data_IF_159918219399
#
_entry.id   IF_159918219399
#
_cell.length_a   1.000
_cell.length_b   1.000
_cell.length_c   1.000
_cell.angle_alpha   90.00
_cell.angle_beta   90.00
_cell.angle_gamma   90.00
#
_symmetry.space_group_name_H-M   'P 1'
#
loop_
_entity.id
_entity.type
_entity.pdbx_description
1 polymer ?
#
# COMPACT_ATOMS: atom_id res chain seq x y z
N UNK A 1 -6.14 1.50 19.76
CA UNK A 1 -5.60 2.61 18.69
C UNK A 1 -4.06 2.40 18.26
N UNK A 2 -3.23 2.22 19.51
CA UNK A 2 -1.64 1.76 18.97
C UNK A 2 -1.99 0.84 17.90
N UNK A 3 -1.95 -0.15 17.49
CA UNK A 3 -2.33 -0.78 16.09
C UNK A 3 -2.13 -0.50 14.93
N UNK A 4 -3.14 0.56 14.40
CA UNK A 4 -2.59 1.52 13.38
C UNK A 4 -1.47 2.02 13.35
N UNK A 5 -0.73 2.54 14.39
CA UNK A 5 0.44 3.24 14.12
C UNK A 5 1.41 2.07 14.31
N UNK A 6 1.41 0.73 14.73
CA UNK A 6 2.40 -0.39 14.29
C UNK A 6 2.51 -0.84 13.29
N UNK A 7 1.09 -0.90 12.53
CA UNK A 7 0.96 -1.30 11.01
C UNK A 7 1.58 -0.23 10.09
N UNK A 8 1.31 1.75 10.91
CA UNK A 8 1.99 2.46 9.86
C UNK A 8 3.88 1.98 10.27
N UNK A 9 4.27 2.06 11.41
CA UNK A 9 5.69 2.21 11.42
C UNK A 9 6.26 0.61 10.68
N UNK A 10 5.74 -0.14 11.01
CA UNK A 10 6.35 -1.37 9.85
C UNK A 10 6.23 -1.11 8.43
N UNK A 11 5.90 0.01 7.80
CA UNK A 11 5.85 0.38 6.51
C UNK A 11 6.47 1.10 6.21
N UNK A 12 7.36 2.29 7.43
CA UNK A 12 8.78 3.08 7.49
C UNK A 12 9.33 2.50 7.60
N UNK A 13 9.17 1.49 8.57
CA UNK A 13 10.58 0.51 8.53
C UNK A 13 10.87 -0.42 7.23
N UNK A 14 9.85 -0.44 6.04
CA UNK A 14 10.80 -0.68 4.89
C UNK A 14 10.22 -2.44 4.37
N UNK A 15 8.98 -2.46 5.90
CA UNK A 15 8.33 -3.41 5.23
C UNK A 15 7.03 -3.62 4.74
N UNK A 16 6.36 -3.00 3.90
CA UNK A 16 5.58 -2.21 3.44
C UNK A 16 4.98 -3.00 2.25
N UNK A 17 5.61 -3.45 1.77
CA UNK A 17 5.42 -4.28 0.62
C UNK A 17 4.61 -5.94 1.08
N UNK A 18 5.56 -6.40 1.72
CA UNK A 18 5.38 -7.29 2.40
C UNK A 18 3.69 -7.30 3.24
N UNK A 19 3.84 -6.54 4.07
CA UNK A 19 1.94 -5.82 4.47
C UNK A 19 0.67 -5.58 3.39
N UNK A 20 1.07 -4.99 2.32
CA UNK A 20 0.77 -4.68 1.39
C UNK A 20 0.19 -6.04 0.83
N UNK A 21 0.88 -7.03 0.38
CA UNK A 21 0.90 -8.23 -0.49
C UNK A 21 -0.07 -9.07 0.00
N UNK A 22 0.19 -9.40 1.68
CA UNK A 22 -0.77 -9.83 2.43
C UNK A 22 -2.11 -9.50 3.40
N UNK A 23 -2.19 -8.44 3.00
CA UNK A 23 -3.42 -7.60 3.66
C UNK A 23 -4.36 -7.98 1.72
N UNK A 24 -3.83 -7.99 0.71
CA UNK A 24 -4.84 -8.32 -0.13
C UNK A 24 -4.80 -10.01 -0.79
N UNK A 25 -5.81 -10.93 0.07
CA UNK A 25 -5.62 -12.21 -0.39
C UNK A 25 -7.62 -12.48 -0.68
N UNK A 26 -7.23 -12.26 -2.01
CA UNK A 26 -8.64 -12.94 -2.75
C UNK A 26 -8.37 -14.34 -3.40
N UNK A 27 -9.34 -15.20 -2.32
CA UNK A 27 -9.43 -16.64 -2.57
C UNK A 27 -10.81 -16.59 -3.35
N UNK A 28 -10.62 -17.49 -4.96
CA UNK A 28 -11.24 -18.06 -5.05
C UNK A 28 -11.60 -19.62 -4.69
N UNK A 29 -12.83 -19.62 -4.26
CA UNK A 29 -12.87 -21.46 -3.84
C UNK A 29 -14.00 -21.79 -4.65
N UNK A 30 -14.02 -23.05 -4.65
CA UNK A 30 -15.22 -23.41 -5.38
C UNK A 30 -15.76 -24.85 -4.66
N UNK A 31 -16.90 -24.76 -4.76
CA UNK A 31 -16.90 -25.81 -3.41
C UNK A 31 -18.56 -26.86 -4.25
N UNK A 32 -18.22 -27.62 -5.20
CA UNK A 32 -19.50 -28.31 -6.01
C UNK A 32 -19.70 -27.49 -7.16
N UNK A 33 -21.34 -27.47 -7.29
CA UNK A 33 -21.45 -26.49 -8.27
C UNK A 33 -21.28 -24.51 -7.63
N UNK A 34 -20.76 -24.07 -6.15
CA UNK A 34 -21.05 -22.99 -6.03
C UNK A 34 -19.26 -22.29 -6.23
N UNK A 35 -19.84 -21.43 -6.88
CA UNK A 35 -18.09 -20.34 -7.23
C UNK A 35 -18.39 -19.45 -5.62
N UNK A 36 -17.54 -19.41 -4.79
CA UNK A 36 -17.55 -18.43 -4.02
C UNK A 36 -16.25 -17.55 -3.90
N UNK A 37 -16.51 -15.99 -3.76
CA UNK A 37 -15.17 -15.41 -3.53
C UNK A 37 -15.31 -14.90 -1.90
N UNK A 38 -13.85 -15.03 -1.33
CA UNK A 38 -13.31 -14.65 0.14
C UNK A 38 -12.52 -13.68 -0.19
N UNK A 39 -12.78 -12.15 0.47
CA UNK A 39 -11.76 -11.30 0.66
C UNK A 39 -11.61 -11.17 1.95
N UNK A 40 -10.18 -11.42 2.79
CA UNK A 40 -9.84 -11.07 4.21
C UNK A 40 -8.72 -10.03 3.88
N UNK A 41 -8.53 -9.25 4.98
CA UNK A 41 -7.77 -8.10 5.20
C UNK A 41 -7.27 -8.79 6.48
N UNK A 42 -6.06 -8.85 6.34
CA UNK A 42 -5.19 -9.43 7.27
C UNK A 42 -3.93 -8.32 8.14
N UNK A 43 -4.24 -7.69 8.99
CA UNK A 43 -3.89 -6.41 9.51
C UNK A 43 -4.77 -5.25 9.94
N UNK A 44 -4.70 -4.51 10.64
CA UNK A 44 -5.68 -3.13 10.99
C UNK A 44 -5.56 -1.95 9.44
N UNK A 45 -4.50 -2.05 9.17
CA UNK A 45 -4.60 -1.25 7.56
C UNK A 45 -4.95 -1.66 6.50
N UNK A 46 -6.77 -1.20 6.05
CA UNK A 46 -6.77 -1.37 4.58
C UNK A 46 -5.62 -1.17 3.73
N UNK A 47 -5.52 -2.53 2.46
CA UNK A 47 -4.76 -2.51 1.62
C UNK A 47 -4.60 -1.39 0.94
N UNK A 48 -5.52 -0.38 0.65
CA UNK A 48 -5.29 1.04 -0.12
C UNK A 48 -4.71 2.12 1.11
N UNK A 49 -4.59 1.82 2.05
CA UNK A 49 -4.03 2.38 3.35
C UNK A 49 -2.54 2.23 3.61
N UNK A 50 -2.22 0.57 3.29
CA UNK A 50 -1.28 -0.06 3.23
C UNK A 50 -0.58 0.72 1.64
N UNK A 51 -0.91 0.67 0.72
CA UNK A 51 -0.29 1.21 -0.51
C UNK A 51 -0.27 2.48 -0.83
N UNK A 52 -0.58 3.44 0.48
CA UNK A 52 -0.79 4.63 0.19
C UNK A 52 0.75 5.29 1.30
N UNK A 53 0.48 4.59 2.44
CA UNK A 53 1.90 4.70 3.61
C UNK A 53 2.79 4.35 2.64
N UNK A 54 3.09 3.25 2.02
CA UNK A 54 3.80 2.79 0.29
C UNK A 54 4.48 3.87 0.24
N UNK A 55 3.48 4.93 -1.07
CA UNK A 55 3.55 5.49 -1.64
C UNK A 55 4.55 6.92 -0.84
N UNK A 56 4.06 6.92 0.59
CA UNK A 56 4.67 8.05 0.99
C UNK A 56 6.02 7.77 1.72
N UNK A 57 5.98 6.70 1.97
CA UNK A 57 7.61 6.11 2.32
C UNK A 57 8.36 6.40 0.93
N UNK A 58 8.09 5.93 0.11
CA UNK A 58 8.97 6.10 -1.47
C UNK A 58 9.27 7.27 -2.04
N UNK A 59 8.42 8.41 -1.44
CA UNK A 59 8.52 9.74 -1.74
C UNK A 59 9.53 10.35 -0.90
N UNK A 60 9.61 10.17 0.33
CA UNK A 60 10.04 10.77 0.84
C UNK A 60 11.42 10.30 1.48
N UNK A 61 11.46 8.81 0.98
CA UNK A 61 13.05 8.52 0.79
C UNK A 61 13.76 8.67 -0.47
N UNK A 62 12.63 9.53 -1.52
CA UNK A 62 13.61 9.57 -3.26
C UNK A 62 14.06 8.18 -3.40
N UNK A 63 13.56 6.94 -2.90
CA UNK A 63 13.29 5.46 -3.41
C UNK A 63 12.89 5.31 -4.89
N UNK A 64 13.61 4.56 -5.97
CA UNK A 64 13.11 4.24 -6.53
C UNK A 64 11.77 3.46 -6.74
N UNK A 65 10.60 3.97 -7.69
CA UNK A 65 9.26 3.30 -7.58
C UNK A 65 9.21 2.10 -8.15
N UNK A 66 10.16 1.80 -8.96
CA UNK A 66 9.69 0.49 -9.59
C UNK A 66 10.50 -1.02 -8.81
N UNK A 67 11.16 -0.32 -7.59
CA UNK A 67 11.43 -1.90 -6.59
C UNK A 67 10.52 -2.44 -6.05
N UNK A 68 9.20 -1.04 -5.80
CA UNK A 68 8.33 -1.49 -4.90
C UNK A 68 7.09 -2.37 -5.92
N UNK A 69 6.76 -1.44 -6.88
CA UNK A 69 6.51 -2.21 -8.29
C UNK A 69 6.67 -3.55 -8.83
N UNK A 70 7.96 -4.13 -8.62
CA UNK A 70 8.71 -5.18 -9.14
C UNK A 70 8.02 -6.54 -7.66
N UNK A 71 8.12 -6.05 -7.02
CA UNK A 71 7.25 -7.04 -5.81
C UNK A 71 5.76 -7.11 -5.43
N UNK A 72 4.97 -6.08 -5.66
CA UNK A 72 3.99 -6.25 -5.42
C UNK A 72 2.86 -6.94 -6.22
N UNK A 73 2.08 -7.63 -5.38
CA UNK A 73 1.12 -8.26 -6.41
C UNK A 73 0.46 -7.56 -7.66
N UNK A 74 0.18 -8.59 -9.14
CA UNK A 74 -0.08 -7.59 -10.13
C UNK A 74 -1.51 -6.63 -10.32
N UNK A 75 -1.90 -7.58 -8.67
CA UNK A 75 -3.27 -6.48 -8.85
C UNK A 75 -3.43 -5.33 -8.04
N UNK A 76 -2.12 -5.61 -7.19
CA UNK A 76 -1.91 -3.95 -6.20
C UNK A 76 -1.28 -2.87 -7.27
N UNK A 77 -0.38 -3.44 -8.47
CA UNK A 77 0.51 -2.26 -8.85
C UNK A 77 0.18 -1.10 -9.18
N UNK A 78 -1.48 -2.00 -9.70
CA UNK A 78 -2.51 -0.19 -10.79
C UNK A 78 -2.96 0.60 -9.44
N UNK A 79 -2.66 0.22 -8.37
CA UNK A 79 -3.48 0.97 -7.15
C UNK A 79 -2.21 1.61 -6.42
N UNK A 80 -0.96 0.96 -6.54
CA UNK A 80 0.11 1.28 -5.90
C UNK A 80 0.84 2.89 -6.83
N UNK A 81 0.52 2.78 -7.72
CA UNK A 81 0.93 3.88 -9.38
C UNK A 81 0.07 5.13 -8.47
N UNK A 82 -1.43 5.11 -8.46
CA UNK A 82 -2.34 5.95 -8.32
C UNK A 82 -1.99 6.83 -6.87
N UNK A 83 -1.37 5.92 -5.95
CA UNK A 83 -1.41 6.05 -4.81
C UNK A 83 -0.46 7.22 -4.74
N UNK A 84 0.88 6.75 -5.36
CA UNK A 84 2.24 7.31 -5.78
C UNK A 84 1.97 8.35 -6.23
N UNK A 85 1.07 8.92 -7.65
CA UNK A 85 0.96 9.85 -8.22
C UNK A 85 0.43 10.95 -7.01
N UNK A 86 -0.48 10.79 -6.08
CA UNK A 86 -1.09 11.08 -5.07
C UNK A 86 -0.57 11.83 -3.98
N UNK A 87 0.39 11.24 -3.36
CA UNK A 87 1.53 11.30 -2.81
C UNK A 87 3.14 12.41 -3.09
N UNK A 88 2.96 12.07 -4.42
CA UNK A 88 3.87 13.27 -5.34
C UNK A 88 3.40 14.40 -5.10
N UNK A 89 2.22 14.27 -5.62
CA UNK A 89 1.26 15.71 -5.94
C UNK A 89 1.33 16.64 -4.68
N UNK A 90 1.21 15.77 -3.53
CA UNK A 90 0.71 16.51 -2.35
C UNK A 90 2.05 16.53 -1.65
N UNK A 91 2.97 16.01 -1.76
CA UNK A 91 4.64 15.97 -1.28
C UNK A 91 5.03 17.21 -1.46
N UNK A 92 4.85 17.60 -3.34
CA UNK A 92 5.21 19.19 -3.98
C UNK A 92 4.39 20.30 -3.55
N UNK A 93 3.06 20.37 -3.22
CA UNK A 93 2.46 21.50 -2.58
C UNK A 93 3.09 21.67 -1.14
N UNK A 94 2.99 20.68 0.07
CA UNK A 94 3.95 20.78 1.00
C UNK A 94 4.87 21.10 0.66
N UNK A 95 5.95 21.54 -0.47
CA UNK A 95 6.93 21.73 -0.55
C UNK A 95 7.29 23.35 -0.55
N UNK A 96 6.22 23.86 -1.77
CA UNK A 96 5.83 24.66 -2.08
C UNK A 96 5.42 26.08 -1.29
N UNK A 97 4.20 25.43 -0.15
CA UNK A 97 4.02 26.14 1.29
C UNK A 97 4.90 26.48 2.03
N UNK A 98 6.33 25.70 2.00
CA UNK A 98 7.54 25.87 2.88
C UNK A 98 8.51 27.06 2.28
N UNK A 99 7.86 27.48 1.40
CA UNK A 99 8.43 28.78 0.37
C UNK A 99 8.21 30.29 0.60
N UNK A 100 7.10 29.92 1.13
CA UNK A 100 6.49 31.09 1.65
C UNK A 100 6.64 31.49 2.91
#
# INVERSE_FOLDING_TARGET
>A
MSELATDLAAVFMGFGIFQANSAFSFHQFTEGTTVGWRSSSRGYLSAPSLLFALAIFVVLTDADPKVAERHLNADLVGRYRRALKHAHSFFERIQAMKSL
#
